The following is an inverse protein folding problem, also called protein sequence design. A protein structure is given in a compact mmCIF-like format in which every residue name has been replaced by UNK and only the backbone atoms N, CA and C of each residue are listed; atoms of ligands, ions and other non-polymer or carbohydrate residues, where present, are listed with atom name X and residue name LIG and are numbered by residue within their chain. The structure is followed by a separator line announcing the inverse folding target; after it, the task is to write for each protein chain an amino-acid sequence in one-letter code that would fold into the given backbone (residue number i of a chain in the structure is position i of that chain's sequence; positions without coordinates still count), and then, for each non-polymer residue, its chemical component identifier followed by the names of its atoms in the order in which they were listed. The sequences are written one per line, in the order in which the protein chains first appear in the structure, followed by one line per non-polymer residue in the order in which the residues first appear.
data_IF_732245457704
#
_entry.id   IF_732245457704
#
_cell.length_a   1.000
_cell.length_b   1.000
_cell.length_c   1.000
_cell.angle_alpha   90.00
_cell.angle_beta   90.00
_cell.angle_gamma   90.00
#
_symmetry.space_group_name_H-M   'P 1'
#
loop_
_entity.id
_entity.type
_entity.pdbx_description
1 polymer ?
#
# COMPACT_ATOMS: atom_id res chain seq x y z
N UNK A 1 10.52 18.98 -33.85
CA UNK A 1 10.54 19.72 -32.71
C UNK A 1 10.47 18.04 -31.93
N UNK A 2 11.64 17.53 -31.08
CA UNK A 2 11.41 16.53 -30.49
C UNK A 2 11.13 17.15 -28.89
N UNK A 3 10.27 16.21 -28.39
CA UNK A 3 9.98 16.32 -26.83
C UNK A 3 10.57 14.50 -26.52
N UNK A 4 11.68 15.64 -25.46
CA UNK A 4 12.79 14.57 -24.76
C UNK A 4 11.94 13.99 -23.65
N UNK A 5 11.09 13.04 -23.62
CA UNK A 5 10.27 13.09 -22.20
C UNK A 5 11.69 12.70 -21.14
N UNK A 6 12.25 13.42 -20.16
CA UNK A 6 12.36 13.21 -19.48
C UNK A 6 12.06 11.74 -18.31
N UNK A 7 12.76 10.91 -18.61
CA UNK A 7 12.27 9.91 -17.15
C UNK A 7 13.35 10.51 -15.75
N UNK A 8 12.57 11.32 -15.05
CA UNK A 8 12.57 11.79 -14.22
C UNK A 8 13.29 10.53 -12.99
N UNK A 9 14.67 10.46 -13.49
CA UNK A 9 15.40 9.35 -12.42
C UNK A 9 15.60 10.44 -11.26
N UNK A 10 14.79 10.20 -10.24
CA UNK A 10 15.09 10.81 -8.93
C UNK A 10 16.32 9.38 -8.52
N UNK A 11 17.27 9.87 -8.64
CA UNK A 11 18.60 9.49 -8.06
C UNK A 11 19.63 10.63 -8.04
N UNK A 12 19.80 11.10 -7.12
CA UNK A 12 21.34 11.43 -6.22
C UNK A 12 21.43 10.22 -5.16
N UNK A 13 22.75 9.53 -5.43
CA UNK A 13 23.04 8.55 -5.04
C UNK A 13 22.15 7.59 -4.07
N UNK A 14 20.68 7.44 -4.06
CA UNK A 14 19.88 6.44 -3.31
C UNK A 14 19.95 5.03 -4.36
N UNK A 15 18.83 4.36 -3.20
CA UNK A 15 18.38 3.08 -3.99
C UNK A 15 17.31 3.27 -4.80
N UNK A 16 17.50 2.74 -6.16
CA UNK A 16 16.23 2.54 -7.21
C UNK A 16 15.42 1.32 -7.05
N UNK A 17 14.03 1.99 -7.24
CA UNK A 17 13.61 0.48 -7.87
C UNK A 17 13.73 0.35 -9.37
N UNK A 18 13.81 -0.36 -9.66
CA UNK A 18 14.07 -0.85 -11.21
C UNK A 18 13.16 -1.47 -11.80
N UNK A 19 12.08 -2.39 -11.12
CA UNK A 19 10.69 -3.17 -11.98
C UNK A 19 9.07 -2.61 -11.03
N UNK A 20 8.43 -2.67 -11.26
CA UNK A 20 7.24 -2.76 -11.18
C UNK A 20 5.86 -3.67 -11.64
N UNK A 21 5.23 -3.97 -11.01
CA UNK A 21 4.13 -4.70 -11.49
C UNK A 21 3.09 -3.87 -12.16
N UNK A 22 2.29 -3.89 -13.54
CA UNK A 22 1.35 -3.18 -14.19
C UNK A 22 0.35 -4.15 -13.92
N UNK A 23 -0.96 -3.80 -12.82
CA UNK A 23 -2.09 -4.22 -12.65
C UNK A 23 -3.47 -3.65 -13.62
N UNK A 24 -4.00 -4.56 -14.29
CA UNK A 24 -5.29 -3.53 -15.50
C UNK A 24 -5.92 -4.32 -14.80
N UNK A 25 -7.35 -3.58 -14.24
CA UNK A 25 -8.46 -3.76 -13.65
C UNK A 25 -9.33 -4.68 -14.72
N UNK A 26 -9.23 -4.43 -16.16
CA UNK A 26 -10.14 -4.98 -17.21
C UNK A 26 -9.67 -6.62 -17.48
N UNK A 27 -8.42 -7.08 -16.73
CA UNK A 27 -7.84 -7.95 -16.99
C UNK A 27 -8.15 -8.86 -15.85
N UNK A 28 -9.14 -8.20 -14.68
CA UNK A 28 -8.71 -8.86 -13.44
C UNK A 28 -7.08 -9.12 -12.90
N UNK A 29 -6.32 -8.96 -13.34
CA UNK A 29 -5.37 -8.94 -12.93
C UNK A 29 -5.18 -9.10 -11.04
N UNK A 30 -4.42 -9.78 -10.52
CA UNK A 30 -3.89 -9.86 -8.90
C UNK A 30 -3.34 -11.16 -8.85
N UNK A 31 -2.96 -10.82 -7.73
CA UNK A 31 -1.75 -12.14 -6.71
C UNK A 31 -2.20 -12.35 -5.47
N UNK A 32 -1.90 -13.49 -5.40
CA UNK A 32 -2.46 -14.51 -4.11
C UNK A 32 -1.05 -14.63 -3.16
N UNK A 33 -1.16 -15.11 -2.08
CA UNK A 33 -0.28 -15.71 -0.93
C UNK A 33 -0.66 -16.11 -0.06
N UNK A 34 -0.73 -17.13 0.62
CA UNK A 34 -0.96 -17.92 2.12
C UNK A 34 -0.07 -17.75 2.58
N UNK A 35 -0.44 -17.16 4.10
CA UNK A 35 0.24 -17.77 4.67
C UNK A 35 0.09 -18.99 5.88
N UNK A 36 1.26 -19.07 6.14
CA UNK A 36 1.16 -20.64 7.20
C UNK A 36 0.77 -20.58 8.73
N UNK A 37 1.15 -19.42 9.11
CA UNK A 37 1.22 -18.68 10.42
C UNK A 37 0.43 -17.62 11.04
N UNK A 38 -0.07 -17.35 12.01
CA UNK A 38 -0.69 -16.19 12.70
C UNK A 38 0.55 -15.44 13.17
N UNK A 39 0.61 -14.15 12.87
CA UNK A 39 2.50 -13.93 13.68
C UNK A 39 1.75 -12.45 14.29
N UNK A 40 0.59 -12.22 14.95
CA UNK A 40 0.38 -11.87 16.14
C UNK A 40 -0.63 -10.39 15.55
N UNK A 41 -0.37 -9.66 16.56
CA UNK A 41 -1.07 -8.26 15.83
C UNK A 41 -0.18 -7.18 15.99
N UNK A 42 1.16 -7.42 15.89
CA UNK A 42 2.01 -6.36 15.29
C UNK A 42 2.83 -6.84 14.06
N UNK A 43 2.74 -5.80 12.92
CA UNK A 43 2.94 -6.01 11.96
C UNK A 43 3.74 -4.92 10.90
N UNK A 44 4.04 -4.75 9.93
CA UNK A 44 4.14 -3.69 8.68
C UNK A 44 3.73 -4.19 7.56
N UNK A 45 2.71 -3.33 6.73
CA UNK A 45 2.63 -3.41 5.49
C UNK A 45 3.29 -2.48 4.53
N UNK A 46 4.07 -2.46 3.50
CA UNK A 46 4.59 -1.42 2.66
C UNK A 46 4.75 -1.55 1.75
N UNK A 47 4.35 -0.64 0.71
CA UNK A 47 4.50 -0.43 -0.57
C UNK A 47 4.27 0.69 -1.63
N UNK A 48 5.59 0.54 -2.65
CA UNK A 48 5.29 1.42 -3.61
C UNK A 48 3.91 1.64 -4.74
N UNK A 49 3.02 2.30 -4.69
CA UNK A 49 2.37 1.96 -5.41
C UNK A 49 1.92 3.70 -6.43
N UNK A 50 1.57 3.24 -7.18
CA UNK A 50 0.93 4.27 -8.70
C UNK A 50 -0.35 4.26 -9.34
N UNK A 51 -1.52 4.97 -8.59
CA UNK A 51 -2.62 5.04 -9.38
C UNK A 51 -2.45 5.03 -11.05
N UNK A 52 -3.60 3.87 -11.47
CA UNK A 52 -3.89 3.93 -13.02
C UNK A 52 -4.91 4.75 -13.52
N UNK A 53 -5.80 4.71 -12.65
CA UNK A 53 -7.33 5.19 -12.86
C UNK A 53 -8.47 5.63 -11.47
N UNK A 54 -8.83 6.47 -11.77
CA UNK A 54 -9.75 7.07 -10.42
C UNK A 54 -11.03 7.53 -10.98
N UNK A 55 -12.30 6.86 -10.19
CA UNK A 55 -13.82 6.71 -10.24
C UNK A 55 -13.68 5.77 -11.10
N UNK A 56 -13.52 4.47 -11.01
CA UNK A 56 -13.76 3.23 -11.27
C UNK A 56 -15.19 3.01 -10.88
N UNK A 57 -16.46 3.17 -10.03
CA UNK A 57 -17.51 3.23 -9.63
C UNK A 57 -17.49 2.13 -8.10
N UNK A 58 -16.20 1.39 -7.99
CA UNK A 58 -16.21 0.71 -7.14
C UNK A 58 -14.60 0.42 -6.80
N UNK A 59 -14.66 0.36 -4.85
CA UNK A 59 -13.35 0.65 -4.44
C UNK A 59 -12.22 -0.16 -5.09
N UNK A 60 -10.81 0.46 -5.07
CA UNK A 60 -10.03 0.06 -5.66
C UNK A 60 -8.91 -0.83 -4.55
N UNK A 61 -9.17 -2.35 -3.95
CA UNK A 61 -8.58 -3.18 -3.06
C UNK A 61 -6.95 -3.21 -3.67
N UNK A 62 -6.11 -2.73 -2.93
CA UNK A 62 -4.34 -3.13 -3.19
C UNK A 62 -3.53 -4.23 -2.43
N UNK A 63 -4.91 -4.09 -1.31
CA UNK A 63 -4.62 -5.58 -0.33
C UNK A 63 -6.16 -5.91 0.46
N UNK A 64 -5.95 -7.38 0.73
CA UNK A 64 -6.98 -7.76 1.00
C UNK A 64 -7.03 -9.36 1.28
N UNK A 65 -7.84 -9.63 2.49
CA UNK A 65 -8.09 -11.08 2.85
C UNK A 65 -9.20 -11.92 2.00
N UNK A 66 -8.99 -13.10 1.74
CA UNK A 66 -9.96 -13.96 0.71
C UNK A 66 -11.35 -14.25 1.24
N UNK A 67 -10.96 -14.07 2.81
CA UNK A 67 -12.53 -13.96 3.28
C UNK A 67 -13.63 -12.86 3.43
N UNK A 68 -12.29 -11.66 2.62
CA UNK A 68 -13.31 -10.29 3.34
C UNK A 68 -13.26 -9.59 4.25
N UNK A 69 -13.01 -10.19 4.94
CA UNK A 69 -12.84 -9.52 7.03
C UNK A 69 -12.23 -8.55 6.59
N UNK A 70 -10.83 -8.68 5.64
CA UNK A 70 -10.35 -7.14 5.95
C UNK A 70 -9.87 -7.06 4.73
N UNK A 71 -9.14 -5.53 4.48
CA UNK A 71 -9.08 -4.92 3.33
C UNK A 71 -8.23 -3.41 3.39
N UNK A 72 -7.43 -3.09 2.51
CA UNK A 72 -6.63 -1.86 1.93
C UNK A 72 -7.58 -1.53 0.62
N UNK A 73 -7.57 -0.25 1.02
CA UNK A 73 -8.15 -0.04 -0.67
C UNK A 73 -8.43 1.38 -0.93
N UNK A 74 -8.43 1.87 -1.88
CA UNK A 74 -8.88 3.71 -2.19
C UNK A 74 -9.95 3.34 -2.03
N UNK A 75 -11.01 4.51 -1.60
CA UNK A 75 -12.36 4.37 -1.99
C UNK A 75 -12.51 5.49 -3.65
N UNK A 76 -13.39 4.90 -3.90
CA UNK A 76 -13.31 5.54 -5.41
C UNK A 76 -14.32 6.88 -5.22
N UNK A 77 -15.12 7.49 -4.73
CA UNK A 77 -16.42 7.76 -4.48
C UNK A 77 -15.62 8.99 -3.96
N UNK A 78 -14.01 9.09 -3.22
CA UNK A 78 -13.75 10.00 -2.19
C UNK A 78 -12.45 10.46 -2.78
N UNK A 79 -11.63 9.44 -3.16
CA UNK A 79 -10.28 8.71 -3.51
C UNK A 79 -9.16 9.22 -2.18
N UNK A 80 -10.17 8.69 -1.12
CA UNK A 80 -9.50 8.67 -0.02
C UNK A 80 -8.81 6.78 0.51
N UNK A 81 -8.15 6.89 0.92
CA UNK A 81 -7.98 6.20 1.76
C UNK A 81 -8.43 5.13 2.93
N UNK A 82 -8.32 3.60 2.44
CA UNK A 82 -9.78 2.93 3.29
C UNK A 82 -8.65 1.80 3.99
N UNK A 83 -8.63 1.63 5.35
CA UNK A 83 -8.36 0.42 6.16
C UNK A 83 -9.50 -0.14 6.38
N UNK A 84 -10.73 -1.38 6.24
CA UNK A 84 -11.36 -2.34 7.10
C UNK A 84 -10.67 -3.42 7.50
N UNK A 85 -11.27 -3.50 8.68
CA UNK A 85 -11.04 -4.67 9.52
C UNK A 85 -12.64 -5.40 10.20
N UNK A 86 -12.88 -6.13 10.08
CA UNK A 86 -14.45 -7.13 10.22
C UNK A 86 -15.56 -5.45 9.28
N UNK A 87 -16.13 -5.42 10.88
CA UNK A 87 -17.58 -4.66 11.10
C UNK A 87 -16.61 -2.61 10.66
N UNK A 88 -15.40 -2.65 11.34
CA UNK A 88 -14.82 -1.29 11.17
C UNK A 88 -14.24 -0.91 9.86
N UNK A 89 -14.13 0.27 9.28
CA UNK A 89 -14.50 0.77 8.78
C UNK A 89 -13.78 2.68 8.59
N UNK A 90 -11.95 2.30 8.26
CA UNK A 90 -11.32 3.48 8.53
C UNK A 90 -11.09 4.40 7.28
N UNK A 91 -11.44 5.69 6.86
CA UNK A 91 -10.78 6.08 5.64
C UNK A 91 -10.46 7.57 6.33
N UNK A 92 -9.51 7.19 5.04
CA UNK A 92 -8.29 8.96 5.84
C UNK A 92 -9.13 10.42 5.47
N UNK A 93 -8.44 11.59 5.94
CA UNK A 93 -9.20 12.57 5.22
C UNK A 93 -8.23 13.05 4.29
N UNK A 94 -7.10 12.88 4.06
CA UNK A 94 -6.28 13.41 2.83
C UNK A 94 -6.66 12.48 1.37
N UNK A 95 -7.28 13.10 0.43
CA UNK A 95 -7.35 12.56 -0.98
C UNK A 95 -6.17 12.64 -1.90
N UNK A 96 -6.13 11.13 -2.46
CA UNK A 96 -5.04 10.71 -3.13
C UNK A 96 -5.43 10.44 -4.52
N UNK A 97 -5.23 11.97 -5.54
CA UNK A 97 -6.08 11.56 -6.94
C UNK A 97 -4.75 11.95 -7.87
N UNK A 98 -3.25 11.99 -7.65
CA UNK A 98 -2.19 12.33 -8.33
C UNK A 98 -2.25 10.80 -9.04
N UNK A 99 -2.11 10.90 -10.39
CA UNK A 99 -1.83 9.59 -11.18
C UNK A 99 -0.47 9.16 -11.80
N UNK A 100 -0.19 10.39 -11.84
CA UNK A 100 1.50 10.97 -12.52
C UNK A 100 2.49 10.26 -11.04
N UNK A 101 1.83 10.60 -10.07
CA UNK A 101 3.12 10.28 -9.06
C UNK A 101 2.71 8.82 -8.84
N UNK A 102 4.00 8.61 -7.49
CA UNK A 102 3.96 7.27 -7.29
C UNK A 102 3.66 7.56 -5.21
N UNK A 103 2.99 6.68 -4.55
CA UNK A 103 2.41 7.14 -3.50
C UNK A 103 3.41 5.64 -2.38
N UNK A 104 3.99 5.97 -2.04
CA UNK A 104 4.77 5.23 -0.59
C UNK A 104 3.70 4.76 0.43
N UNK A 105 2.80 3.48 0.85
CA UNK A 105 2.08 3.92 1.76
C UNK A 105 2.42 2.78 2.75
N UNK A 106 2.52 3.11 4.09
CA UNK A 106 3.08 2.06 5.32
C UNK A 106 1.67 2.53 6.16
N UNK A 107 1.46 1.44 6.71
CA UNK A 107 0.27 0.58 7.70
C UNK A 107 1.29 -0.24 8.52
N UNK A 108 1.82 0.55 10.07
CA UNK A 108 2.66 -0.46 11.05
C UNK A 108 1.59 -0.27 11.87
N UNK A 109 0.99 -1.98 13.02
CA UNK A 109 0.28 -1.81 14.00
C UNK A 109 1.52 -2.61 14.93
N UNK A 110 1.34 -1.59 16.19
CA UNK A 110 1.72 -2.15 17.54
C UNK A 110 0.72 -3.05 18.26
N UNK A 111 1.20 -4.08 18.91
CA UNK A 111 -0.09 -4.77 19.57
C UNK A 111 -1.55 -4.52 19.06
N UNK A 112 -1.77 -4.38 17.84
CA UNK A 112 -3.11 -4.34 17.05
C UNK A 112 -3.41 -2.79 16.75
N UNK A 113 -2.72 -1.78 17.53
CA UNK A 113 -2.77 -0.01 17.32
C UNK A 113 -2.20 0.25 16.04
N UNK A 114 -3.03 0.33 14.91
CA UNK A 114 -1.93 0.82 13.49
C UNK A 114 -1.76 2.35 13.11
N UNK A 115 -1.10 2.25 12.77
CA UNK A 115 -0.70 4.05 12.19
C UNK A 115 -0.77 3.93 10.53
N UNK A 116 -0.74 4.87 9.94
CA UNK A 116 -0.80 5.24 8.72
C UNK A 116 -0.12 6.14 8.19
N UNK A 117 1.06 5.96 6.98
CA UNK A 117 2.08 7.08 6.35
C UNK A 117 1.76 7.04 5.10
N UNK A 118 1.93 8.00 4.62
CA UNK A 118 1.99 8.28 3.06
C UNK A 118 3.25 9.15 3.01
N UNK A 119 4.22 8.46 2.16
CA UNK A 119 5.46 9.14 1.58
C UNK A 119 6.36 10.12 2.68
N UNK A 120 6.39 9.17 3.47
CA UNK A 120 6.96 9.27 5.07
C UNK A 120 6.21 10.22 5.90
N UNK A 121 5.31 10.90 5.53
CA UNK A 121 4.06 12.02 6.81
C UNK A 121 3.30 10.90 6.81
N UNK A 122 3.08 11.12 8.50
CA UNK A 122 1.82 10.01 9.08
C UNK A 122 0.80 11.08 8.40
N UNK A 123 -0.53 10.16 8.25
CA UNK A 123 -1.82 10.30 7.84
C UNK A 123 -2.42 10.66 9.15
N UNK A 124 -2.74 11.97 9.27
CA UNK A 124 -3.70 12.39 10.69
C UNK A 124 -4.35 11.80 11.12
N UNK A 125 -5.19 11.35 12.31
CA UNK A 125 -6.32 10.83 12.65
C UNK A 125 -6.61 9.05 11.74
N UNK A 126 -5.86 8.99 10.78
CA UNK A 126 -6.10 7.79 10.24
C UNK A 126 -5.46 6.76 10.94
N UNK A 127 -5.97 6.29 12.34
CA UNK A 127 -5.63 5.18 13.18
C UNK A 127 -6.48 4.81 13.65
N UNK A 128 -6.41 3.34 14.27
CA UNK A 128 -7.35 2.61 14.82
C UNK A 128 -6.86 0.99 15.31
N UNK A 129 -8.00 0.19 15.13
CA UNK A 129 -7.13 -1.37 15.89
C UNK A 129 -7.78 -1.92 14.83
N UNK A 130 -6.81 -2.49 14.14
CA UNK A 130 -6.96 -3.92 13.16
C UNK A 130 -6.15 -5.57 13.75
N UNK A 131 -7.14 -6.46 14.11
CA UNK A 131 -6.36 -7.47 14.60
C UNK A 131 -6.63 -8.98 13.69
N UNK A 132 -7.55 -8.27 12.47
CA UNK A 132 -7.67 -9.24 11.65
C UNK A 132 -6.50 -9.67 10.67
N UNK A 133 -5.80 -8.86 10.54
CA UNK A 133 -4.62 -8.45 9.51
C UNK A 133 -3.60 -9.53 9.57
N UNK A 134 -3.18 -10.14 10.23
CA UNK A 134 -2.60 -10.64 10.49
C UNK A 134 -2.75 -12.43 10.79
N UNK A 135 -3.43 -13.18 9.78
CA UNK A 135 -4.10 -14.45 9.77
C UNK A 135 -3.65 -15.44 8.75
N UNK A 136 -3.21 -16.73 9.36
CA UNK A 136 -3.29 -17.89 8.80
C UNK A 136 -4.40 -18.17 7.20
N UNK A 137 -4.59 -17.10 6.65
CA UNK A 137 -5.70 -16.71 5.59
C UNK A 137 -5.14 -16.61 3.92
N UNK A 138 -5.38 -17.21 3.14
CA UNK A 138 -5.71 -16.33 1.83
C UNK A 138 -5.35 -15.00 1.69
N UNK A 139 -4.31 -14.64 1.35
CA UNK A 139 -4.46 -13.09 1.06
C UNK A 139 -4.09 -12.48 -0.43
N UNK A 140 -4.75 -11.25 -0.55
CA UNK A 140 -5.01 -10.92 -2.03
C UNK A 140 -4.13 -9.50 -2.71
N UNK A 141 -3.48 -9.59 -3.44
CA UNK A 141 -2.84 -8.40 -4.32
C UNK A 141 -3.49 -7.93 -5.21
N UNK A 142 -4.51 -6.81 -5.08
CA UNK A 142 -4.80 -5.67 -6.43
C UNK A 142 -6.21 -6.64 -6.49
N UNK A 143 -7.03 -7.51 -5.19
CA UNK A 143 -8.18 -7.81 -5.67
C UNK A 143 -8.86 -7.94 -4.35
N UNK A 144 -10.24 -7.60 -4.09
CA UNK A 144 -10.96 -7.89 -3.07
C UNK A 144 -12.10 -9.50 -3.26
N UNK A 145 -12.23 -10.39 -2.22
CA UNK A 145 -13.32 -11.57 -2.36
C UNK A 145 -14.17 -11.54 -3.47
N UNK A 146 -14.73 -10.57 -3.67
CA UNK A 146 -15.70 -10.25 -4.63
C UNK A 146 -15.78 -10.10 -6.07
N UNK A 147 -13.91 -10.68 -6.17
CA UNK A 147 -13.74 -10.27 -7.58
C UNK A 147 -14.24 -9.08 -8.56
N UNK A 148 -14.67 -8.22 -8.06
CA UNK A 148 -15.24 -6.94 -8.28
C UNK A 148 -14.49 -5.68 -8.51
N UNK A 149 -13.79 -5.91 -7.21
CA UNK A 149 -12.94 -4.34 -6.81
C UNK A 149 -11.19 -4.66 -6.97
N UNK A 150 -11.16 -4.84 -8.04
CA UNK A 150 -9.47 -4.94 -8.55
C UNK A 150 -8.94 -3.12 -8.63
N UNK A 151 -7.47 -3.30 -8.07
CA UNK A 151 -6.62 -2.22 -8.75
C UNK A 151 -6.36 -1.88 -9.36
N UNK A 152 -6.29 -0.54 -10.10
CA UNK A 152 -6.03 -0.79 -11.59
C UNK A 152 -4.41 0.60 -10.87
N UNK A 153 -3.52 0.21 -12.08
CA UNK A 153 -2.60 0.99 -11.56
C UNK A 153 -1.25 0.23 -11.35
N UNK A 154 -0.41 0.70 -10.50
CA UNK A 154 1.08 -0.09 -10.41
C UNK A 154 1.92 -0.05 -9.27
N UNK A 155 2.17 -1.49 -9.00
CA UNK A 155 2.96 -1.53 -7.33
C UNK A 155 4.37 -1.97 -7.34
N UNK A 156 4.88 -1.78 -6.57
CA UNK A 156 6.30 -1.89 -6.32
C UNK A 156 7.05 -2.32 -4.94
N UNK A 157 7.86 -2.95 -4.58
CA UNK A 157 8.23 -2.91 -3.20
C UNK A 157 7.69 -3.04 -2.28
N UNK A 158 6.69 -4.64 -2.34
CA UNK A 158 5.72 -4.95 -1.61
C UNK A 158 5.93 -5.72 -0.32
N UNK A 159 6.15 -5.34 0.92
CA UNK A 159 6.79 -5.56 1.79
C UNK A 159 5.20 -6.11 2.83
N UNK A 160 5.42 -7.26 3.49
CA UNK A 160 4.21 -7.89 4.78
C UNK A 160 5.86 -8.23 5.54
N UNK A 161 5.75 -7.72 6.65
CA UNK A 161 7.00 -8.19 7.58
C UNK A 161 5.74 -8.07 9.13
N UNK A 162 5.76 -9.22 9.24
CA UNK A 162 5.40 -10.31 10.80
C UNK A 162 6.28 -9.57 11.72
N UNK A 163 5.33 -9.28 13.30
CA UNK A 163 6.35 -9.01 14.61
C UNK A 163 7.33 -7.61 14.86
N UNK A 164 6.94 -6.93 13.73
CA UNK A 164 7.63 -5.67 13.65
C UNK A 164 6.85 -4.62 13.36
N UNK A 165 6.34 -3.72 14.46
CA UNK A 165 6.08 -2.51 13.69
C UNK A 165 6.73 -1.40 13.60
N UNK A 166 7.78 -1.21 12.42
CA UNK A 166 8.95 -0.26 11.40
C UNK A 166 8.06 1.28 11.08
N UNK A 167 8.98 2.08 11.41
CA UNK A 167 8.47 3.63 10.78
C UNK A 167 8.89 3.40 9.00
N UNK A 168 8.11 4.66 8.75
CA UNK A 168 8.33 4.84 7.16
C UNK A 168 10.05 4.84 6.13
N UNK A 169 10.74 5.49 7.49
CA UNK A 169 12.42 5.90 7.47
C UNK A 169 13.10 3.93 6.89
N UNK A 170 11.98 3.23 7.56
CA UNK A 170 13.22 1.74 7.04
C UNK A 170 13.02 1.65 5.65
N UNK A 171 12.11 2.16 4.80
CA UNK A 171 11.61 1.72 3.48
C UNK A 171 11.76 2.53 2.02
N UNK A 172 11.92 3.71 2.43
CA UNK A 172 12.39 6.08 2.20
C UNK A 172 13.25 6.72 3.03
N UNK A 173 13.16 7.52 2.29
CA UNK A 173 14.04 8.60 3.21
C UNK A 173 13.77 10.16 2.62
N UNK A 174 13.71 11.34 2.30
CA UNK A 174 13.88 12.68 2.04
C UNK A 174 15.24 12.68 1.60
N UNK A 175 15.61 12.75 0.41
CA UNK A 175 16.66 13.01 -0.28
C UNK A 175 16.94 14.96 -0.14
N UNK A 176 17.97 15.47 -0.65
CA UNK A 176 18.32 16.75 -0.23
C UNK A 176 17.33 18.02 -0.84
N UNK A 177 16.31 17.59 -1.75
CA UNK A 177 15.44 18.09 -2.20
C UNK A 177 14.02 18.54 -1.49
N UNK A 178 14.23 17.40 -0.42
CA UNK A 178 13.24 16.98 0.74
C UNK A 178 12.02 16.48 -0.08
N UNK A 179 12.44 15.37 -1.49
CA UNK A 179 11.17 14.40 -1.95
C UNK A 179 11.62 13.19 -1.88
N UNK A 180 10.41 12.80 -0.71
CA UNK A 180 10.55 11.08 -0.61
C UNK A 180 10.99 10.68 -1.53
N UNK A 181 12.17 9.54 -1.41
CA UNK A 181 12.37 8.33 -2.44
C UNK A 181 12.35 7.14 -1.35
N UNK A 182 12.38 6.05 -2.38
CA UNK A 182 12.54 4.30 -1.62
C UNK A 182 14.31 4.70 -1.47
N UNK A 183 14.17 3.79 -0.27
CA UNK A 183 15.38 3.43 0.29
C UNK A 183 15.49 1.59 0.41
N UNK A 184 16.03 0.66 0.11
CA UNK A 184 16.29 -0.11 0.33
C UNK A 184 15.77 -0.97 2.24
N UNK A 185 15.20 -1.97 1.76
CA UNK A 185 14.78 -2.14 3.11
C UNK A 185 15.79 -3.27 3.54
N UNK A 186 16.82 -3.12 4.63
CA UNK A 186 17.54 -3.81 5.28
C UNK A 186 17.52 -5.12 6.37
N UNK A 187 16.25 -4.58 6.77
CA UNK A 187 15.93 -5.51 8.12
C UNK A 187 15.25 -6.89 8.16
N UNK A 188 14.74 -7.58 8.96
CA UNK A 188 14.41 -9.22 8.96
C UNK A 188 12.85 -8.77 8.15
N UNK A 189 12.38 -10.15 8.12
CA UNK A 189 11.00 -10.26 7.63
C UNK A 189 10.26 -10.40 8.61
N UNK A 190 10.66 -11.60 9.52
CA UNK A 190 9.77 -11.97 10.72
C UNK A 190 10.24 -13.45 10.94
#
# INVERSE_FOLDING_TARGET
MSIIQGTTKVSAGGYNIDQSIRFNRSDSAYLTRTFSTDEGDTWTFSLWLKRGQLSTGNNQYFFSEESGASGMAFVTSTDTLRLYNGATVYNSTPVYRDTSGWYHIVFSSNAGTWVCYVNGERVSGFTGTATLFNRNNQWNICRHVSNSNHFDGYLAEIYWIGDQALDPTDFGEFNDDGVWVPKAYAGTYG
#
